data_IF_815527318974
#
_entry.id   IF_815527318974
#
_cell.length_a   1.000
_cell.length_b   1.000
_cell.length_c   1.000
_cell.angle_alpha   90.00
_cell.angle_beta   90.00
_cell.angle_gamma   90.00
#
_symmetry.space_group_name_H-M   'P 1'
#
loop_
_entity.id
_entity.type
_entity.pdbx_description
1 polymer ?
#
# COMPACT_ATOMS: atom_id res chain seq x y z
N UNK A 1 21.50 -10.56 30.57
CA UNK A 1 21.08 -9.45 30.32
C UNK A 1 21.93 -9.84 28.60
N UNK A 2 22.05 -10.19 28.10
CA UNK A 2 23.16 -10.53 26.75
C UNK A 2 21.79 -11.30 25.52
N UNK A 3 21.27 -12.33 26.57
CA UNK A 3 19.92 -12.96 25.30
C UNK A 3 18.92 -11.70 24.93
N UNK A 4 18.28 -11.31 26.17
CA UNK A 4 17.18 -9.79 26.13
C UNK A 4 17.83 -8.84 25.43
N UNK A 5 19.41 -8.30 24.63
CA UNK A 5 19.74 -7.67 24.09
C UNK A 5 20.18 -8.64 22.50
N UNK A 6 19.90 -9.29 22.32
CA UNK A 6 20.00 -10.02 20.73
C UNK A 6 18.60 -10.00 19.89
N UNK A 7 17.20 -9.98 20.80
CA UNK A 7 16.10 -10.03 20.60
C UNK A 7 15.56 -8.39 20.10
N UNK A 8 15.73 -7.93 18.59
CA UNK A 8 14.97 -7.10 17.35
C UNK A 8 13.64 -6.56 17.95
N UNK A 9 13.14 -6.93 19.74
CA UNK A 9 11.83 -6.36 19.80
C UNK A 9 12.18 -5.36 21.32
N UNK A 10 11.77 -4.51 21.52
CA UNK A 10 11.56 -3.81 22.41
C UNK A 10 11.33 -4.71 23.80
N UNK A 11 12.17 -5.07 24.87
CA UNK A 11 11.34 -5.84 26.04
C UNK A 11 11.48 -5.11 27.23
N UNK A 12 10.44 -4.83 28.13
CA UNK A 12 10.21 -4.25 29.37
C UNK A 12 9.78 -5.54 29.86
N UNK A 13 10.11 -5.43 31.36
CA UNK A 13 9.50 -6.27 32.67
C UNK A 13 9.23 -4.82 33.90
N UNK A 14 7.71 -5.71 34.23
CA UNK A 14 6.90 -5.04 34.60
C UNK A 14 7.31 -5.62 36.46
N UNK A 15 6.95 -5.00 37.51
CA UNK A 15 6.77 -5.64 38.95
C UNK A 15 5.41 -6.02 39.29
N UNK A 16 4.76 -6.67 40.53
CA UNK A 16 3.37 -6.41 40.70
C UNK A 16 2.61 -5.15 40.83
N UNK A 17 3.43 -4.35 41.16
CA UNK A 17 2.60 -3.07 41.61
C UNK A 17 2.85 -2.08 40.14
N UNK A 18 3.27 -2.76 38.67
CA UNK A 18 3.34 -1.84 37.41
C UNK A 18 4.62 -1.13 37.10
N UNK A 19 4.93 -1.12 38.12
CA UNK A 19 6.50 -0.41 38.10
C UNK A 19 7.57 -1.00 36.77
N UNK A 20 8.43 -0.23 36.10
CA UNK A 20 9.05 -1.23 35.09
C UNK A 20 10.52 -1.21 35.75
N UNK A 21 10.62 -2.56 35.92
CA UNK A 21 12.40 -3.33 36.72
C UNK A 21 13.53 -3.66 35.81
N UNK A 22 13.03 -3.67 34.28
CA UNK A 22 13.80 -4.03 33.37
C UNK A 22 13.47 -3.46 31.55
N UNK A 23 14.59 -2.72 31.18
CA UNK A 23 14.33 -2.15 29.78
C UNK A 23 15.86 -2.92 29.14
N UNK A 24 15.42 -3.66 27.71
CA UNK A 24 16.40 -3.84 26.86
C UNK A 24 16.50 -2.81 26.07
N UNK A 25 18.16 -2.86 25.67
CA UNK A 25 18.60 -1.56 24.38
C UNK A 25 17.70 -1.49 23.04
N UNK A 26 16.87 -2.20 22.74
CA UNK A 26 15.70 -2.18 21.78
C UNK A 26 15.16 -1.56 22.75
N UNK A 27 14.37 -1.59 23.91
CA UNK A 27 13.71 -0.66 24.02
C UNK A 27 13.88 1.10 24.47
N UNK A 28 15.29 0.69 24.63
CA UNK A 28 15.28 2.34 25.00
C UNK A 28 15.54 3.26 23.13
N UNK A 29 15.62 2.25 22.57
CA UNK A 29 16.00 2.81 21.03
C UNK A 29 14.41 3.12 20.46
N UNK A 30 13.46 2.31 20.94
CA UNK A 30 11.86 2.82 20.39
C UNK A 30 11.22 3.61 20.87
N UNK A 31 11.79 3.73 22.50
CA UNK A 31 11.43 5.22 23.06
C UNK A 31 12.15 6.31 22.90
N UNK A 32 13.10 6.17 22.50
CA UNK A 32 13.57 7.45 22.06
C UNK A 32 13.17 8.07 20.51
N UNK A 33 12.96 6.69 19.94
CA UNK A 33 12.15 7.06 18.72
C UNK A 33 10.71 7.69 18.82
N UNK A 34 10.15 7.29 19.99
CA UNK A 34 8.90 8.03 20.29
C UNK A 34 8.37 9.17 20.85
N UNK A 35 10.15 9.89 21.11
CA UNK A 35 10.05 11.20 21.79
C UNK A 35 10.50 10.82 23.04
N UNK A 36 10.64 9.91 23.31
CA UNK A 36 10.87 9.86 25.25
C UNK A 36 12.41 9.82 25.23
N UNK A 37 12.85 11.66 26.15
CA UNK A 37 14.38 11.61 26.14
C UNK A 37 14.58 10.56 27.48
N UNK A 38 16.33 9.94 27.34
CA UNK A 38 16.65 9.43 28.27
C UNK A 38 15.94 8.28 29.01
N UNK A 39 15.86 6.82 28.12
CA UNK A 39 14.46 5.80 28.42
C UNK A 39 15.07 5.13 29.83
N UNK A 40 16.84 5.29 30.09
CA UNK A 40 16.95 4.89 31.45
C UNK A 40 16.04 5.23 33.04
N UNK A 41 15.51 6.63 32.86
CA UNK A 41 14.63 7.02 33.81
C UNK A 41 14.13 6.92 34.24
N UNK A 42 13.39 5.69 33.53
CA UNK A 42 11.77 4.89 33.33
C UNK A 42 11.73 3.70 34.47
N UNK A 43 13.23 3.31 34.83
CA UNK A 43 13.10 1.96 35.44
C UNK A 43 12.62 2.85 37.19
N UNK A 44 12.00 1.59 37.73
CA UNK A 44 11.09 2.05 39.25
C UNK A 44 9.68 2.78 38.47
N UNK A 45 9.55 3.47 37.88
CA UNK A 45 8.21 4.36 37.29
C UNK A 45 7.18 3.83 37.10
N UNK A 46 6.17 3.81 37.19
CA UNK A 46 4.69 3.14 36.85
C UNK A 46 4.72 2.63 35.07
N UNK A 47 4.36 2.07 34.49
CA UNK A 47 4.23 1.51 33.21
C UNK A 47 3.32 2.38 32.32
N UNK A 48 1.92 2.85 32.76
CA UNK A 48 1.43 3.66 32.46
C UNK A 48 2.08 5.50 32.20
N UNK A 49 2.88 5.48 32.86
CA UNK A 49 3.39 6.70 32.09
C UNK A 49 4.15 6.84 31.07
N UNK A 50 4.13 5.93 30.18
CA UNK A 50 5.65 5.59 29.31
C UNK A 50 4.42 4.90 27.65
N UNK A 51 3.48 3.76 28.39
CA UNK A 51 2.76 2.84 27.58
C UNK A 51 0.89 3.35 27.56
N UNK A 52 0.47 4.05 27.06
CA UNK A 52 -1.10 4.13 27.26
C UNK A 52 -1.74 3.24 26.15
N UNK A 53 -2.85 2.68 26.87
CA UNK A 53 -4.20 1.99 26.36
C UNK A 53 -3.56 0.17 27.23
N UNK A 54 -2.51 -0.10 28.05
CA UNK A 54 -2.75 -1.52 27.82
C UNK A 54 -3.44 -1.50 29.52
N UNK A 55 -4.27 -2.92 28.93
CA UNK A 55 -4.89 -3.62 30.17
C UNK A 55 -4.55 -4.37 31.19
N UNK A 56 -3.58 -3.85 32.07
CA UNK A 56 -2.66 -4.97 32.76
C UNK A 56 -3.30 -6.14 33.77
N UNK A 57 -4.89 -5.52 34.53
CA UNK A 57 -5.64 -6.57 35.46
C UNK A 57 -5.52 -8.10 34.84
N UNK A 58 -5.44 -8.26 33.37
CA UNK A 58 -5.98 -9.63 32.44
C UNK A 58 -4.16 -10.26 32.95
N UNK A 59 -3.37 -9.50 32.97
CA UNK A 59 -2.04 -10.09 33.07
C UNK A 59 -1.84 -9.80 34.24
N UNK A 60 -1.63 -9.12 35.49
CA UNK A 60 -1.19 -9.30 36.68
C UNK A 60 -2.11 -9.52 37.52
N UNK A 61 -3.50 -10.10 37.48
CA UNK A 61 -4.48 -10.53 38.16
C UNK A 61 -4.85 -11.85 37.95
N UNK A 62 -5.49 -12.20 36.86
CA UNK A 62 -5.79 -13.42 36.19
C UNK A 62 -4.62 -14.21 35.64
N UNK A 63 -3.38 -13.88 35.69
CA UNK A 63 -2.53 -14.76 35.21
C UNK A 63 -2.71 -14.85 33.40
N UNK A 64 -3.64 -14.17 32.94
CA UNK A 64 -3.17 -14.46 31.44
C UNK A 64 -2.65 -13.94 30.13
N UNK A 65 -2.13 -14.28 29.33
CA UNK A 65 -1.36 -13.33 28.61
C UNK A 65 -2.11 -12.53 27.41
N UNK A 66 -1.94 -11.63 26.94
CA UNK A 66 -2.81 -10.92 26.29
C UNK A 66 -1.55 -10.59 25.31
N UNK A 67 -2.15 -10.67 23.93
CA UNK A 67 -1.58 -11.13 22.76
C UNK A 67 -1.71 -9.97 21.51
N UNK A 68 -0.59 -8.85 20.75
CA UNK A 68 -0.83 -8.16 19.91
C UNK A 68 -1.98 -6.94 20.29
N UNK A 69 -1.45 -5.88 21.51
CA UNK A 69 -2.65 -5.04 21.95
C UNK A 69 -1.86 -3.70 21.28
N UNK A 70 -2.57 -3.21 20.78
CA UNK A 70 -1.84 -1.72 20.79
C UNK A 70 -1.95 -0.78 21.43
N UNK A 71 -0.77 -0.20 21.71
CA UNK A 71 0.01 0.93 22.52
C UNK A 71 0.35 1.52 22.44
N UNK A 72 0.15 2.85 22.72
CA UNK A 72 0.58 4.49 22.22
C UNK A 72 1.71 4.62 23.13
N UNK A 73 2.60 4.99 22.56
CA UNK A 73 3.99 5.14 23.22
C UNK A 73 4.57 6.67 22.40
N UNK A 74 3.92 7.92 23.23
CA UNK A 74 4.20 9.18 22.75
C UNK A 74 3.75 9.56 21.39
N UNK A 75 4.15 9.78 20.25
CA UNK A 75 3.51 9.86 19.01
C UNK A 75 3.29 8.63 18.16
N UNK A 76 4.21 7.28 18.43
CA UNK A 76 4.37 6.20 17.71
C UNK A 76 3.16 5.09 18.12
N UNK A 77 2.57 4.75 17.28
CA UNK A 77 1.72 3.51 17.55
C UNK A 77 2.65 1.95 18.02
N UNK A 78 2.54 1.68 18.79
CA UNK A 78 3.19 -0.23 18.98
C UNK A 78 2.63 -1.18 18.99
N UNK A 79 2.29 -2.77 18.66
CA UNK A 79 2.13 -3.68 19.31
C UNK A 79 2.79 -4.56 20.32
N UNK A 80 2.24 -4.74 21.35
CA UNK A 80 2.86 -5.17 22.39
C UNK A 80 2.04 -6.52 22.84
N UNK A 81 2.71 -7.43 23.30
CA UNK A 81 2.38 -8.26 23.85
C UNK A 81 2.93 -8.93 25.25
N UNK A 82 1.50 -8.89 26.38
CA UNK A 82 2.09 -9.08 27.61
C UNK A 82 1.64 -10.74 28.40
N UNK A 83 2.77 -11.06 28.73
CA UNK A 83 2.81 -12.18 29.48
C UNK A 83 3.05 -12.00 30.77
N UNK A 84 2.74 -12.57 32.02
CA UNK A 84 2.53 -13.15 33.10
C UNK A 84 3.74 -13.82 33.36
N UNK A 85 4.81 -13.02 34.46
CA UNK A 85 5.75 -13.47 35.23
C UNK A 85 5.19 -14.35 36.48
N UNK A 86 5.60 -15.85 36.58
CA UNK A 86 5.52 -16.51 38.11
C UNK A 86 6.68 -16.25 38.99
N UNK A 87 5.98 -16.43 39.83
CA UNK A 87 7.15 -16.40 40.98
C UNK A 87 7.04 -17.79 42.08
N UNK A 88 7.39 -18.55 42.40
CA UNK A 88 6.73 -19.54 43.48
C UNK A 88 5.51 -19.99 43.24
N UNK A 89 4.96 -19.90 41.91
CA UNK A 89 3.19 -20.07 41.58
C UNK A 89 1.80 -18.72 41.91
N UNK A 90 2.94 -17.93 42.10
CA UNK A 90 2.01 -16.52 42.23
C UNK A 90 2.63 -15.37 41.28
N UNK A 91 1.90 -14.34 40.42
CA UNK A 91 2.21 -13.43 39.94
C UNK A 91 3.51 -12.34 40.38
N UNK A 92 4.46 -12.64 39.76
CA UNK A 92 5.23 -11.89 40.30
C UNK A 92 5.62 -9.86 39.66
N UNK A 93 5.08 -10.07 38.34
CA UNK A 93 4.87 -9.27 37.73
C UNK A 93 4.34 -9.43 36.26
N UNK A 94 4.81 -8.79 35.06
CA UNK A 94 5.03 -9.11 33.61
C UNK A 94 5.88 -8.96 32.70
N UNK A 95 6.51 -9.16 31.43
CA UNK A 95 7.43 -9.17 30.33
C UNK A 95 6.10 -8.36 29.13
N UNK A 96 6.59 -7.47 28.70
CA UNK A 96 5.96 -6.52 27.65
C UNK A 96 6.67 -7.04 26.75
N UNK A 97 6.89 -7.28 25.62
CA UNK A 97 7.42 -7.20 24.09
C UNK A 97 6.65 -6.01 23.26
N UNK A 98 6.92 -5.30 22.31
CA UNK A 98 6.69 -4.68 21.32
C UNK A 98 7.46 -3.86 20.39
N UNK A 99 6.97 -3.95 18.99
CA UNK A 99 7.13 -3.71 18.15
C UNK A 99 6.74 -2.79 17.53
N UNK A 100 7.10 -1.73 16.30
CA UNK A 100 6.23 -0.99 15.73
C UNK A 100 5.09 -1.25 14.93
N UNK A 101 3.76 -0.83 14.71
CA UNK A 101 2.66 -1.29 14.00
C UNK A 101 3.23 -1.15 12.69
N UNK A 102 4.01 -0.31 11.77
CA UNK A 102 4.68 0.25 10.88
C UNK A 102 5.53 -0.91 10.11
N UNK A 103 6.31 -2.29 11.17
CA UNK A 103 6.93 -3.37 10.14
C UNK A 103 6.01 -4.27 9.82
N UNK A 104 4.99 -4.28 10.89
CA UNK A 104 3.89 -5.02 10.63
C UNK A 104 3.32 -5.18 8.89
N UNK A 105 3.26 -4.22 9.02
CA UNK A 105 2.28 -3.12 7.93
C UNK A 105 2.97 -3.36 6.72
N UNK A 106 4.19 -3.16 6.70
CA UNK A 106 5.59 -2.98 5.86
C UNK A 106 5.25 -4.67 5.32
N UNK A 107 5.90 -5.78 6.23
CA UNK A 107 5.64 -7.02 5.79
C UNK A 107 4.09 -7.55 5.42
N UNK A 108 3.25 -6.91 5.82
CA UNK A 108 1.69 -7.16 4.78
C UNK A 108 1.79 -6.66 3.66
N UNK A 109 2.03 -5.08 3.47
CA UNK A 109 2.02 -4.80 2.04
C UNK A 109 2.95 -5.57 0.90
N UNK A 110 4.24 -6.14 1.50
CA UNK A 110 4.98 -6.83 1.13
C UNK A 110 4.20 -8.20 0.39
N UNK A 111 3.40 -9.19 1.33
CA UNK A 111 2.72 -10.38 0.62
C UNK A 111 1.46 -10.08 0.37
N UNK A 112 0.87 -8.60 0.17
CA UNK A 112 0.03 -8.37 -0.32
C UNK A 112 -0.02 -7.90 -2.34
N UNK A 113 1.87 -7.44 -1.59
CA UNK A 113 2.17 -7.40 -3.39
C UNK A 113 2.39 -8.49 -3.88
N UNK A 114 3.30 -9.44 -3.54
CA UNK A 114 3.52 -10.76 -4.07
C UNK A 114 2.19 -11.36 -4.26
N UNK A 115 0.93 -11.51 -3.78
CA UNK A 115 -0.29 -12.03 -3.49
C UNK A 115 -0.54 -11.22 -5.25
N UNK A 116 -0.76 -10.15 -4.93
CA UNK A 116 -1.05 -9.29 -6.39
C UNK A 116 -0.24 -9.82 -7.56
N UNK A 117 0.99 -9.72 -7.57
CA UNK A 117 1.77 -10.42 -8.87
C UNK A 117 1.73 -11.88 -8.93
N UNK A 118 1.42 -12.71 -8.25
CA UNK A 118 1.12 -14.18 -8.83
C UNK A 118 -0.52 -14.11 -9.38
N UNK A 119 -1.48 -13.67 -8.90
CA UNK A 119 -2.88 -13.04 -9.43
C UNK A 119 -2.32 -12.60 -10.87
N UNK A 120 -1.73 -11.56 -11.04
CA UNK A 120 -1.63 -10.93 -12.41
C UNK A 120 -0.96 -11.89 -13.21
N UNK A 121 0.07 -13.48 -12.96
CA UNK A 121 0.74 -14.15 -13.60
C UNK A 121 0.16 -15.03 -14.09
N UNK A 122 -1.05 -15.17 -13.09
CA UNK A 122 -2.17 -16.74 -13.56
C UNK A 122 -3.19 -15.71 -14.54
N UNK A 123 -3.66 -14.45 -14.53
CA UNK A 123 -4.02 -13.83 -15.15
C UNK A 123 -3.82 -13.84 -16.86
N UNK A 124 -2.33 -13.78 -16.83
CA UNK A 124 -1.72 -13.88 -18.26
C UNK A 124 -1.68 -15.40 -18.59
N UNK A 125 -1.12 -16.19 -17.46
CA UNK A 125 -1.52 -17.08 -18.10
C UNK A 125 -2.35 -17.91 -18.58
N UNK A 126 -3.75 -17.29 -18.08
CA UNK A 126 -4.98 -17.55 -18.49
C UNK A 126 -5.59 -16.95 -19.73
N UNK A 127 -4.82 -16.18 -20.24
CA UNK A 127 -4.84 -15.29 -21.07
C UNK A 127 -4.19 -15.80 -22.37
N UNK A 128 -3.12 -15.93 -22.17
CA UNK A 128 -2.49 -17.06 -23.00
C UNK A 128 -2.73 -18.22 -23.46
N UNK A 129 -3.48 -19.31 -22.88
CA UNK A 129 -4.04 -20.40 -22.96
C UNK A 129 -4.45 -20.27 -24.06
N UNK A 130 -5.86 -18.83 -23.70
CA UNK A 130 -7.23 -18.43 -24.36
C UNK A 130 -6.89 -18.69 -25.67
N UNK A 131 -5.41 -17.74 -25.65
CA UNK A 131 -5.31 -17.30 -27.30
C UNK A 131 -4.51 -18.35 -28.08
N UNK A 132 -3.72 -19.87 -27.48
CA UNK A 132 -3.37 -20.83 -27.48
C UNK A 132 -4.48 -21.88 -28.47
N UNK A 133 -5.46 -21.87 -27.27
CA UNK A 133 -6.91 -22.70 -27.90
C UNK A 133 -7.70 -22.37 -28.94
N UNK A 134 -8.11 -20.84 -29.46
CA UNK A 134 -8.15 -20.30 -30.74
C UNK A 134 -7.33 -20.50 -31.81
N UNK A 135 -5.91 -20.69 -31.52
CA UNK A 135 -5.21 -20.58 -32.53
C UNK A 135 -4.99 -21.95 -33.03
N UNK A 136 -4.94 -23.42 -32.27
CA UNK A 136 -5.04 -24.29 -32.12
C UNK A 136 -6.69 -25.16 -32.87
N UNK A 137 -7.53 -23.98 -32.36
CA UNK A 137 -8.74 -24.16 -33.40
C UNK A 137 -8.97 -24.21 -34.35
N UNK A 138 -8.39 -22.97 -34.64
CA UNK A 138 -8.28 -22.81 -36.41
C UNK A 138 -6.90 -23.29 -37.14
N UNK A 139 -6.39 -23.92 -36.34
CA UNK A 139 -5.49 -25.24 -37.17
C UNK A 139 -6.29 -26.02 -37.82
N UNK A 140 -6.99 -26.80 -36.63
CA UNK A 140 -7.73 -27.72 -36.60
C UNK A 140 -8.96 -27.75 -37.74
N UNK A 141 -9.21 -26.40 -37.92
CA UNK A 141 -10.53 -26.40 -38.78
C UNK A 141 -9.65 -25.65 -39.68
N UNK A 142 -8.59 -26.20 -40.36
CA UNK A 142 -7.62 -25.59 -41.50
C UNK A 142 -7.85 -23.80 -42.00
N UNK A 143 -8.70 -23.17 -41.44
CA UNK A 143 -8.74 -21.70 -40.96
C UNK A 143 -7.16 -20.70 -41.05
N UNK A 144 -6.66 -20.39 -41.98
CA UNK A 144 -5.19 -20.29 -42.30
C UNK A 144 -5.31 -18.81 -42.46
N UNK A 145 -6.33 -17.93 -43.55
CA UNK A 145 -6.64 -17.14 -43.62
C UNK A 145 -6.99 -16.44 -42.08
N UNK A 146 -7.78 -16.64 -41.65
CA UNK A 146 -8.40 -16.20 -40.44
C UNK A 146 -7.81 -16.48 -39.01
N UNK A 147 -6.49 -17.64 -38.74
CA UNK A 147 -5.39 -17.65 -38.43
C UNK A 147 -4.46 -16.57 -38.14
N UNK A 148 -3.89 -16.43 -39.54
CA UNK A 148 -2.48 -15.25 -39.81
C UNK A 148 -3.81 -13.53 -39.65
N UNK A 149 -4.84 -13.49 -39.40
CA UNK A 149 -5.42 -12.22 -39.37
C UNK A 149 -5.42 -12.30 -37.69
N UNK A 150 -5.68 -13.52 -37.01
CA UNK A 150 -6.10 -13.38 -35.66
C UNK A 150 -4.11 -12.90 -34.93
N UNK A 151 -3.64 -13.56 -35.62
CA UNK A 151 -1.89 -13.33 -34.96
C UNK A 151 -1.21 -12.20 -35.54
N UNK A 152 -1.87 -11.45 -36.40
CA UNK A 152 -1.29 -10.36 -36.74
C UNK A 152 -2.04 -9.14 -36.01
N UNK A 153 -3.47 -9.40 -35.80
CA UNK A 153 -4.04 -8.45 -35.02
C UNK A 153 -3.46 -8.40 -33.44
N UNK A 154 -3.02 -9.86 -33.23
CA UNK A 154 -1.91 -9.69 -31.57
C UNK A 154 -0.98 -9.28 -31.39
N UNK A 155 -0.29 -9.07 -32.94
CA UNK A 155 0.86 -8.59 -32.93
C UNK A 155 0.50 -7.26 -33.01
N UNK A 156 -0.07 -6.97 -33.89
CA UNK A 156 0.34 -5.34 -33.72
C UNK A 156 -0.20 -4.50 -32.88
N UNK A 157 -1.55 -4.55 -32.44
CA UNK A 157 -2.11 -4.41 -31.51
C UNK A 157 -1.10 -4.03 -30.43
N UNK A 158 -0.68 -4.96 -29.74
CA UNK A 158 0.50 -5.04 -28.62
C UNK A 158 1.56 -4.11 -28.80
N UNK A 159 2.06 -4.42 -30.29
CA UNK A 159 3.34 -3.28 -30.68
C UNK A 159 2.86 -1.83 -30.68
N UNK A 160 1.94 -1.94 -31.03
CA UNK A 160 1.64 -0.38 -31.02
C UNK A 160 1.53 0.19 -30.16
N UNK A 161 0.38 -0.53 -28.91
CA UNK A 161 0.37 0.16 -27.46
C UNK A 161 1.35 -0.06 -26.65
N UNK A 162 2.18 -0.95 -26.76
CA UNK A 162 3.59 -1.10 -26.23
C UNK A 162 4.35 0.42 -26.41
N UNK A 163 4.55 0.48 -27.79
CA UNK A 163 5.37 1.84 -28.48
C UNK A 163 4.76 2.88 -28.23
N UNK A 164 3.70 3.06 -27.73
CA UNK A 164 3.03 4.24 -27.50
C UNK A 164 3.17 4.55 -26.09
N UNK A 165 3.33 3.91 -25.05
CA UNK A 165 3.23 4.04 -23.83
C UNK A 165 4.71 3.98 -23.39
N UNK A 166 5.68 3.63 -23.84
CA UNK A 166 7.10 3.76 -23.80
C UNK A 166 7.79 4.80 -24.45
N UNK A 167 6.90 5.85 -25.56
CA UNK A 167 7.45 6.94 -26.01
C UNK A 167 6.70 7.89 -25.21
N UNK A 168 6.04 7.73 -24.08
CA UNK A 168 5.31 8.99 -23.66
C UNK A 168 6.17 8.83 -22.29
N UNK A 169 6.08 7.50 -21.92
CA UNK A 169 6.40 7.78 -20.12
C UNK A 169 7.95 7.59 -19.74
N UNK A 170 9.21 7.13 -21.00
CA UNK A 170 10.49 7.20 -21.05
C UNK A 170 10.79 6.13 -19.43
N UNK A 171 10.28 5.95 -18.98
CA UNK A 171 10.60 4.84 -17.79
C UNK A 171 10.14 3.36 -17.78
N UNK A 172 10.79 2.56 -18.15
CA UNK A 172 10.73 1.21 -18.29
C UNK A 172 9.96 -0.02 -17.03
N UNK A 173 10.50 0.52 -16.80
CA UNK A 173 9.66 -0.16 -15.58
C UNK A 173 7.93 0.40 -15.03
N UNK A 174 8.03 1.86 -14.89
CA UNK A 174 6.43 2.18 -15.12
C UNK A 174 5.87 2.29 -16.19
N UNK A 175 6.21 1.82 -17.73
CA UNK A 175 5.93 1.42 -19.05
C UNK A 175 5.38 0.03 -18.67
N UNK A 176 6.20 -0.61 -18.67
CA UNK A 176 5.67 -1.92 -17.74
C UNK A 176 4.57 -2.11 -17.04
N UNK A 177 4.83 -1.84 -15.70
CA UNK A 177 3.55 -1.52 -15.23
C UNK A 177 1.95 -1.02 -15.72
N UNK A 178 2.32 -0.04 -16.54
CA UNK A 178 0.96 0.47 -17.14
C UNK A 178 0.29 -0.70 -17.95
N UNK A 179 1.36 -0.93 -19.27
CA UNK A 179 0.83 -1.94 -19.60
C UNK A 179 0.54 -3.46 -19.05
N UNK A 180 0.99 -3.46 -18.07
CA UNK A 180 -0.27 -5.13 -17.31
C UNK A 180 -1.51 -4.27 -16.52
N UNK A 181 -1.35 -2.81 -16.47
CA UNK A 181 -2.59 -2.45 -15.98
C UNK A 181 -3.97 -2.34 -17.32
N UNK A 182 -3.48 -2.31 -18.72
CA UNK A 182 -3.94 -2.01 -19.43
C UNK A 182 -4.43 -3.79 -19.41
N UNK A 183 -3.22 -4.46 -19.78
CA UNK A 183 -4.29 -5.96 -20.10
C UNK A 183 -5.08 -6.47 -18.75
N UNK A 184 -5.16 -6.40 -17.82
CA UNK A 184 -5.94 -6.29 -16.42
C UNK A 184 -7.02 -5.67 -16.95
N UNK A 185 -7.09 -4.34 -17.09
CA UNK A 185 -8.59 -3.78 -17.48
C UNK A 185 -9.54 -4.67 -18.39
N UNK A 186 -8.43 -5.12 -19.67
CA UNK A 186 -9.46 -5.43 -20.66
C UNK A 186 -9.96 -6.64 -20.64
N UNK A 187 -9.18 -7.80 -19.25
CA UNK A 187 -9.91 -9.19 -18.75
C UNK A 187 -11.38 -8.69 -17.41
N UNK A 188 -11.12 -7.30 -17.25
CA UNK A 188 -12.59 -6.83 -16.59
C UNK A 188 -13.22 -6.27 -17.33
N UNK A 189 -12.87 -6.34 -18.38
CA UNK A 189 -14.00 -5.56 -19.70
C UNK A 189 -14.39 -4.18 -19.28
N UNK A 190 -12.98 -3.38 -19.15
CA UNK A 190 -12.69 -1.37 -18.62
C UNK A 190 -11.79 -0.97 -19.96
N UNK A 191 -12.32 -0.23 -20.27
CA UNK A 191 -11.68 0.71 -21.13
C UNK A 191 -10.77 1.36 -20.00
N UNK A 192 -9.75 0.97 -20.10
CA UNK A 192 -8.24 1.69 -19.88
C UNK A 192 -7.50 2.64 -21.23
N UNK A 193 -7.26 4.08 -21.12
CA UNK A 193 -6.59 4.84 -21.33
C UNK A 193 -5.28 5.49 -21.00
N UNK A 194 -4.12 5.28 -21.72
CA UNK A 194 -3.07 6.29 -21.58
C UNK A 194 -3.23 7.88 -22.32
N UNK A 195 -3.44 8.91 -21.49
CA UNK A 195 -4.22 10.18 -21.78
C UNK A 195 -3.01 10.49 -23.19
N UNK A 196 -3.02 10.98 -24.49
CA UNK A 196 -2.71 11.85 -25.34
C UNK A 196 -1.28 12.43 -24.79
N UNK A 197 -2.46 13.41 -23.82
CA UNK A 197 -1.21 14.70 -23.62
C UNK A 197 0.00 13.84 -22.20
N UNK A 198 0.09 12.88 -21.99
CA UNK A 198 0.40 11.90 -20.66
C UNK A 198 2.26 11.84 -21.31
N UNK A 199 3.09 12.58 -21.08
CA UNK A 199 4.67 12.56 -20.97
C UNK A 199 5.08 13.01 -19.43
N UNK A 200 5.69 11.77 -19.28
CA UNK A 200 7.23 11.25 -18.06
C UNK A 200 8.61 11.62 -19.02
N UNK A 201 9.28 12.73 -18.43
CA UNK A 201 10.60 12.61 -17.94
C UNK A 201 11.27 11.84 -17.18
N UNK A 202 12.15 11.32 -17.51
CA UNK A 202 13.65 10.70 -16.40
C UNK A 202 14.03 11.61 -15.76
N UNK A 203 14.10 12.67 -15.92
CA UNK A 203 15.30 13.70 -15.10
C UNK A 203 15.16 14.33 -13.61
N UNK A 204 14.56 13.20 -12.96
CA UNK A 204 14.78 13.54 -11.30
C UNK A 204 15.11 12.13 -10.74
N UNK A 205 15.14 12.60 -9.51
CA UNK A 205 15.77 11.75 -8.17
C UNK A 205 14.48 11.54 -7.54
N UNK A 206 13.12 12.12 -7.49
CA UNK A 206 11.81 12.42 -6.43
C UNK A 206 10.90 12.97 -7.10
N UNK A 207 9.74 12.24 -7.24
CA UNK A 207 9.47 11.24 -6.86
C UNK A 207 9.70 9.82 -7.48
N UNK A 208 10.01 8.71 -6.73
CA UNK A 208 10.88 7.46 -7.29
C UNK A 208 9.27 6.91 -8.16
N UNK A 209 10.39 5.85 -8.75
CA UNK A 209 8.90 5.42 -9.75
C UNK A 209 8.39 4.52 -8.94
N UNK A 210 8.87 3.92 -7.87
CA UNK A 210 7.92 2.89 -7.01
C UNK A 210 7.00 3.41 -6.11
N UNK A 211 7.41 4.90 -5.89
CA UNK A 211 6.36 5.87 -5.47
C UNK A 211 5.21 6.14 -6.24
N UNK A 212 5.56 6.27 -7.49
CA UNK A 212 4.51 6.50 -8.73
C UNK A 212 3.57 5.56 -8.70
N UNK A 213 4.26 4.36 -9.01
CA UNK A 213 3.73 3.09 -9.32
C UNK A 213 2.97 2.89 -7.69
N UNK A 214 3.52 3.17 -7.02
CA UNK A 214 2.30 2.36 -5.41
C UNK A 214 1.06 3.62 -5.71
N UNK A 215 1.00 5.02 -5.82
CA UNK A 215 0.44 6.20 -6.38
C UNK A 215 -1.05 5.24 -7.31
N UNK A 216 -0.58 5.54 -8.58
CA UNK A 216 -0.93 5.47 -9.74
C UNK A 216 -2.00 4.16 -9.49
N UNK A 217 -1.03 2.62 -9.43
CA UNK A 217 -1.73 1.38 -8.77
C UNK A 217 -2.55 1.26 -7.96
N UNK A 218 -2.41 2.30 -6.96
CA UNK A 218 -4.05 1.80 -5.74
C UNK A 218 -4.96 2.94 -6.45
N UNK A 219 -4.85 3.73 -7.55
CA UNK A 219 -5.78 4.63 -8.15
C UNK A 219 -6.40 3.46 -9.27
N UNK A 220 -5.91 3.52 -10.13
CA UNK A 220 -6.02 2.39 -10.81
C UNK A 220 -6.87 1.06 -10.62
N UNK A 221 -6.73 0.38 -9.55
CA UNK A 221 -7.35 -0.48 -8.79
C UNK A 221 -8.96 -0.38 -8.03
N UNK A 222 -8.59 0.81 -7.05
CA UNK A 222 -9.91 1.45 -6.68
C UNK A 222 -11.14 1.55 -8.28
N UNK A 223 -10.32 2.22 -9.27
CA UNK A 223 -11.26 2.59 -10.40
C UNK A 223 -11.83 1.18 -11.00
N UNK A 224 -10.91 0.31 -11.12
CA UNK A 224 -11.77 -1.21 -11.10
C UNK A 224 -12.27 -2.16 -10.63
N UNK A 225 -12.01 -1.55 -8.96
CA UNK A 225 -12.94 -2.48 -8.14
C UNK A 225 -14.23 -1.55 -8.33
N UNK A 226 -14.41 -0.43 -8.81
CA UNK A 226 -16.27 0.34 -8.55
C UNK A 226 -16.74 -0.06 -10.14
N UNK A 227 -15.91 -0.39 -11.41
CA UNK A 227 -16.85 -0.47 -12.09
C UNK A 227 -16.61 -2.31 -12.91
N UNK A 228 -16.10 -2.82 -12.00
CA UNK A 228 -15.83 -4.04 -12.27
C UNK A 228 -17.63 -4.78 -12.33
N UNK A 229 -18.23 -4.44 -11.82
CA UNK A 229 -19.92 -4.45 -11.47
C UNK A 229 -21.02 -3.64 -11.72
N UNK A 230 -20.11 -2.73 -12.36
CA UNK A 230 -20.96 -1.59 -12.92
C UNK A 230 -21.52 -1.74 -14.27
N UNK A 231 -23.08 -1.04 -14.33
CA UNK A 231 -24.26 -1.85 -15.23
C UNK A 231 -23.79 -0.44 -16.99
N UNK A 232 -23.06 0.91 -16.55
CA UNK A 232 -23.04 1.65 -17.70
C UNK A 232 -21.63 1.35 -18.14
N UNK A 233 -21.43 1.76 -19.30
CA UNK A 233 -19.63 2.52 -19.38
C UNK A 233 -18.44 2.36 -18.65
N UNK A 234 -17.41 1.84 -18.47
CA UNK A 234 -16.42 0.83 -17.59
C UNK A 234 -15.48 1.88 -18.23
N UNK A 235 -15.27 3.17 -17.96
CA UNK A 235 -14.15 3.65 -18.51
C UNK A 235 -12.92 4.35 -17.25
N UNK A 236 -11.74 4.25 -17.71
CA UNK A 236 -10.73 4.58 -17.09
C UNK A 236 -9.55 5.43 -17.37
N UNK A 237 -9.30 6.93 -17.49
CA UNK A 237 -8.72 7.72 -18.25
C UNK A 237 -7.30 7.60 -17.14
N UNK A 238 -5.93 7.46 -17.53
CA UNK A 238 -4.77 7.84 -16.77
C UNK A 238 -4.33 9.52 -17.34
N UNK A 239 -3.72 9.98 -16.52
CA UNK A 239 -2.74 11.01 -17.46
C UNK A 239 -1.55 11.53 -17.00
N UNK A 240 -0.18 11.41 -16.99
CA UNK A 240 0.60 11.48 -16.30
C UNK A 240 1.18 12.60 -16.84
N UNK A 241 1.94 14.36 -16.15
CA UNK A 241 2.07 15.13 -16.84
C UNK A 241 3.20 15.53 -15.86
N UNK A 242 4.32 15.45 -17.06
CA UNK A 242 5.70 16.67 -16.29
C UNK A 242 6.25 18.06 -16.39
N UNK A 243 5.83 18.42 -15.51
CA UNK A 243 6.48 20.04 -15.25
C UNK A 243 7.47 20.58 -14.97
N UNK A 244 7.62 21.74 -15.06
CA UNK A 244 9.25 22.13 -14.75
C UNK A 244 9.59 21.79 -13.17
N UNK A 245 8.58 21.51 -12.33
CA UNK A 245 8.58 21.60 -11.09
C UNK A 245 7.88 20.61 -10.66
N UNK A 246 6.51 19.94 -10.89
CA UNK A 246 5.97 19.29 -10.75
C UNK A 246 5.62 17.75 -11.36
N UNK A 247 5.45 16.71 -10.99
CA UNK A 247 4.42 15.69 -11.86
C UNK A 247 2.98 15.67 -11.46
N UNK A 248 1.94 15.81 -12.49
CA UNK A 248 0.92 15.89 -11.97
C UNK A 248 0.36 14.57 -12.51
N UNK A 249 -0.42 13.61 -11.93
CA UNK A 249 -1.46 12.17 -11.84
C UNK A 249 -2.61 12.28 -11.97
N UNK A 250 -3.19 12.20 -12.59
CA UNK A 250 -4.47 12.22 -13.23
C UNK A 250 -5.61 10.80 -13.54
N UNK A 251 -5.88 9.78 -12.60
CA UNK A 251 -7.11 9.15 -12.17
C UNK A 251 -8.33 8.93 -12.46
N UNK A 252 -8.99 9.48 -13.79
CA UNK A 252 -10.60 9.38 -13.73
C UNK A 252 -11.42 8.15 -14.19
N UNK A 253 -12.44 8.27 -13.69
CA UNK A 253 -12.93 6.45 -13.90
C UNK A 253 -14.83 7.04 -13.94
N UNK A 254 -15.58 6.39 -14.68
CA UNK A 254 -16.96 6.58 -15.44
C UNK A 254 -17.38 5.67 -13.96
N UNK A 255 -17.32 5.55 -12.79
CA UNK A 255 -18.38 4.91 -11.45
C UNK A 255 -19.36 5.40 -11.14
N UNK A 256 -20.10 5.11 -10.27
CA UNK A 256 -20.71 5.63 -9.54
C UNK A 256 -20.57 6.58 -8.95
N UNK A 257 -19.79 7.60 -8.78
CA UNK A 257 -18.97 8.60 -8.09
C UNK A 257 -19.06 8.43 -6.22
N UNK A 258 -18.71 9.36 -5.79
CA UNK A 258 -18.64 9.46 -4.17
C UNK A 258 -19.35 10.63 -3.96
N UNK A 259 -20.15 10.11 -2.26
CA UNK A 259 -20.98 11.83 -2.33
C UNK A 259 -20.15 12.71 -1.32
N UNK A 260 -20.58 13.77 -1.55
CA UNK A 260 -19.65 14.91 -1.28
C UNK A 260 -19.52 14.91 0.55
N UNK A 261 -20.72 14.55 0.99
CA UNK A 261 -20.40 14.07 2.31
C UNK A 261 -19.55 13.06 2.96
N UNK A 262 -18.85 12.17 1.88
CA UNK A 262 -17.79 11.41 2.11
C UNK A 262 -16.01 11.79 1.91
N UNK A 263 -16.11 12.54 0.65
CA UNK A 263 -14.64 12.84 0.36
C UNK A 263 -13.93 13.15 1.57
N UNK A 264 -14.07 13.76 2.28
CA UNK A 264 -12.55 14.06 3.54
C UNK A 264 -12.66 12.61 4.49
N UNK A 265 -13.92 11.59 4.15
CA UNK A 265 -13.13 10.83 5.06
C UNK A 265 -12.68 9.42 4.33
N UNK A 266 -12.61 9.52 3.48
CA UNK A 266 -12.57 8.47 1.82
C UNK A 266 -10.77 8.04 2.27
N UNK A 267 -10.13 9.20 2.97
CA UNK A 267 -8.24 8.88 2.81
C UNK A 267 -8.22 8.40 4.58
N UNK A 268 -9.49 8.14 5.62
CA UNK A 268 -9.51 7.76 6.43
C UNK A 268 -8.73 5.82 6.42
N UNK A 269 -8.06 6.01 7.60
CA UNK A 269 -7.50 4.23 7.70
C UNK A 269 -8.83 3.37 7.54
N UNK A 270 -8.87 2.61 7.13
CA UNK A 270 -9.80 1.36 7.28
C UNK A 270 -11.16 1.73 6.82
N UNK A 271 -11.61 3.16 5.80
CA UNK A 271 -12.53 3.61 5.26
C UNK A 271 -12.86 2.48 3.76
N UNK A 272 -13.75 1.81 3.99
CA UNK A 272 -14.12 0.94 3.06
C UNK A 272 -15.69 0.90 3.07
N UNK A 273 -16.06 1.42 1.45
CA UNK A 273 -17.27 0.49 1.06
C UNK A 273 -17.69 -0.48 1.08
N UNK A 274 -16.31 -1.46 0.90
CA UNK A 274 -16.71 -3.23 0.36
C UNK A 274 -15.95 -4.35 1.25
N UNK A 275 -16.13 -3.99 2.80
CA UNK A 275 -16.21 -4.30 3.94
C UNK A 275 -15.31 -4.25 4.48
N UNK A 276 -14.88 -4.92 5.96
CA UNK A 276 -13.19 -5.01 7.04
C UNK A 276 -12.01 -4.96 6.97
N UNK A 277 -11.31 -5.82 5.59
CA UNK A 277 -10.24 -6.12 5.62
C UNK A 277 -9.76 -5.54 4.39
N UNK A 278 -10.58 -4.20 3.49
CA UNK A 278 -9.95 -3.46 2.62
C UNK A 278 -9.93 -1.65 2.91
N UNK A 279 -9.70 -0.81 2.31
CA UNK A 279 -9.68 0.53 2.89
C UNK A 279 -8.27 1.08 3.13
N UNK A 280 -7.57 0.58 2.65
CA UNK A 280 -6.04 1.14 3.09
C UNK A 280 -5.26 2.19 2.17
N UNK A 281 -5.79 1.74 0.60
CA UNK A 281 -5.57 2.04 -0.59
C UNK A 281 -4.86 3.59 -0.28
N UNK A 282 -5.94 4.55 -0.46
CA UNK A 282 -6.58 5.49 -0.46
C UNK A 282 -5.74 6.41 0.93
N UNK A 283 -5.34 6.11 1.82
CA UNK A 283 -4.92 6.11 3.10
C UNK A 283 -3.16 6.15 2.61
N UNK A 284 -2.54 4.92 1.83
CA UNK A 284 -1.44 4.99 1.88
C UNK A 284 -0.94 6.15 0.66
N UNK A 285 -1.86 6.40 -0.32
CA UNK A 285 -1.73 7.59 -1.45
C UNK A 285 -1.92 8.58 -0.44
N UNK A 286 -1.99 8.94 0.62
CA UNK A 286 -2.43 10.28 1.01
C UNK A 286 -0.73 10.52 2.13
N UNK A 287 -0.37 9.44 3.03
CA UNK A 287 0.33 9.25 3.46
C UNK A 287 1.80 9.59 2.26
N UNK A 288 1.82 8.87 1.02
CA UNK A 288 3.05 8.42 0.66
C UNK A 288 3.24 10.01 -0.32
N UNK A 289 1.76 10.73 -0.54
CA UNK A 289 1.93 12.38 -1.13
C UNK A 289 2.14 13.61 0.18
N UNK A 290 1.98 13.21 0.72
CA UNK A 290 2.03 13.64 2.39
C UNK A 290 3.84 14.16 2.40
N UNK A 291 4.08 12.68 2.55
CA UNK A 291 5.65 12.46 2.38
C UNK A 291 6.52 13.04 1.45
N UNK A 292 5.83 13.19 -0.04
CA UNK A 292 6.38 13.83 -1.15
C UNK A 292 6.33 15.39 -0.74
N UNK A 293 5.67 15.88 0.06
CA UNK A 293 5.17 17.23 0.18
C UNK A 293 4.30 17.64 -1.02
N UNK A 294 3.29 16.46 -1.68
CA UNK A 294 2.63 16.99 -2.50
C UNK A 294 1.33 17.04 -2.02
N UNK A 295 0.23 17.13 -3.11
CA UNK A 295 -1.42 17.82 -2.90
C UNK A 295 -2.08 16.47 -3.37
N UNK A 296 -3.39 16.22 -3.00
CA UNK A 296 -3.95 15.19 -3.53
C UNK A 296 -5.44 16.01 -3.61
N UNK A 297 -6.18 15.99 -5.29
CA UNK A 297 -7.51 16.65 -4.87
C UNK A 297 -8.27 15.56 -5.25
N UNK A 298 -9.82 15.19 -4.94
CA UNK A 298 -10.39 15.06 -5.83
C UNK A 298 -11.85 15.29 -6.14
N UNK A 299 -12.56 15.23 -7.41
CA UNK A 299 -13.80 15.80 -7.97
C UNK A 299 -14.39 14.45 -8.44
N UNK A 300 -15.79 14.40 -7.24
CA UNK A 300 -16.21 13.38 -7.61
C UNK A 300 -18.35 13.55 -7.85
N UNK A 301 -19.32 13.26 -9.17
CA UNK A 301 -20.48 13.51 -8.57
C UNK A 301 -21.09 12.38 -8.63
N UNK A 302 -22.49 12.06 -7.81
CA UNK A 302 -22.32 10.44 -8.17
C UNK A 302 -23.57 10.43 -9.16
N UNK A 303 -23.08 9.22 -9.96
CA UNK A 303 -23.71 8.55 -11.12
C UNK A 303 -22.59 8.92 -12.14
N UNK A 304 -21.62 9.69 -12.08
CA UNK A 304 -20.81 10.82 -13.61
C UNK A 304 -19.61 10.28 -13.16
N UNK A 305 -18.62 10.01 -12.09
CA UNK A 305 -17.44 9.58 -11.94
C UNK A 305 -17.03 9.83 -10.62
N UNK A 306 -15.73 8.96 -10.93
CA UNK A 306 -14.59 10.20 -9.79
C UNK A 306 -13.20 10.64 -10.44
N UNK A 307 -12.54 11.63 -10.23
CA UNK A 307 -11.37 12.15 -10.48
C UNK A 307 -10.55 12.49 -9.63
N UNK A 308 -9.41 11.37 -9.57
CA UNK A 308 -8.26 11.49 -8.38
C UNK A 308 -7.03 12.74 -9.00
N UNK A 309 -6.75 13.97 -8.80
CA UNK A 309 -5.44 14.45 -9.24
C UNK A 309 -4.57 14.45 -8.00
N UNK A 310 -3.55 14.16 -8.51
CA UNK A 310 -2.04 14.75 -7.34
C UNK A 310 -1.22 15.10 -8.16
N UNK A 311 -0.80 15.89 -7.00
CA UNK A 311 0.76 16.89 -7.32
C UNK A 311 1.81 16.70 -7.01
N UNK A 312 2.58 16.04 -7.19
CA UNK A 312 4.22 15.56 -6.67
C UNK A 312 5.34 17.02 -7.12
N UNK A 313 6.29 17.74 -6.19
CA UNK A 313 7.26 18.31 -6.50
C UNK A 313 8.41 17.57 -6.94
N UNK A 314 9.17 18.26 -8.14
CA UNK A 314 10.39 17.28 -8.54
C UNK A 314 11.34 17.63 -7.84
N UNK A 315 12.36 16.92 -7.47
CA UNK A 315 13.58 17.14 -7.33
C UNK A 315 14.12 16.83 -8.41
N UNK A 316 15.62 17.49 -8.78
CA UNK A 316 16.02 17.08 -10.12
C UNK A 316 17.38 17.07 -9.60
N UNK A 317 18.21 15.92 -10.45
CA UNK A 317 19.64 15.81 -10.22
C UNK A 317 20.55 16.82 -10.59
N UNK A 318 20.85 16.96 -9.68
CA UNK A 318 22.32 18.55 -9.92
C UNK A 318 23.23 18.00 -10.71
N UNK A 319 22.74 18.76 -11.63
CA UNK A 319 23.95 17.98 -12.79
C UNK A 319 25.50 19.05 -12.46
N UNK A 320 26.50 18.50 -11.85
CA UNK A 320 27.57 19.17 -11.92
C UNK A 320 28.60 19.07 -12.87
N UNK A 321 28.43 20.22 -13.38
CA UNK A 321 28.98 20.68 -14.54
C UNK A 321 30.81 20.40 -14.61
#
# INVERSE_FOLDING_TARGET
NALLNSVKEGVVAINKDAEITLINTESEFLFAQAGIPNPHTLLGKPLETVMNGLTLDTVLKEGRATLDMPVQVGSVLFIATLVPLFDNGHIGGAIITFRKKTELEELANQLTGVRNYADALRAQTHEFMNKMHVIMGLIDMKAYDELKQFTMEIANNRQAEAAYVVTRLKDITLAGFILGKISRARELDIEFSLTDESELTTEFIRPTVQELILIIGNLIENAFDVLRDHPSERIVNLSILTFDNEIMVMVEDSGPGIPENKLETIFEKGYSSKGPRRGIGLFLIKQTVTHLKGTIEVESTVGEGTTFTIRLPIVRTVKTS
#
